data_IF_719676687564
#
_entry.id   IF_719676687564
#
_cell.length_a   1.000
_cell.length_b   1.000
_cell.length_c   1.000
_cell.angle_alpha   90.00
_cell.angle_beta   90.00
_cell.angle_gamma   90.00
#
_symmetry.space_group_name_H-M   'P 1'
#
loop_
_entity.id
_entity.type
_entity.pdbx_description
1 polymer ?
#
# COMPACT_ATOMS: atom_id res chain seq x y z
N UNK A 1 8.92 5.91 -40.23
CA UNK A 1 8.92 5.93 -38.61
C UNK A 1 7.51 5.10 -38.54
N UNK A 2 7.55 3.68 -38.56
CA UNK A 2 5.94 3.09 -37.99
C UNK A 2 5.51 3.00 -36.68
N UNK A 3 4.16 3.60 -37.08
CA UNK A 3 2.63 3.32 -36.14
C UNK A 3 3.12 2.74 -34.84
N UNK A 4 3.46 1.67 -34.95
CA UNK A 4 3.45 0.81 -34.07
C UNK A 4 4.47 0.53 -33.13
N UNK A 5 5.96 1.45 -33.79
CA UNK A 5 6.90 1.76 -32.35
C UNK A 5 6.60 2.90 -31.90
N UNK A 6 5.78 4.02 -32.56
CA UNK A 6 5.35 5.11 -31.42
C UNK A 6 4.67 4.55 -30.59
N UNK A 7 3.52 3.88 -30.59
CA UNK A 7 2.47 3.43 -30.18
C UNK A 7 3.41 2.37 -28.44
N UNK A 8 4.51 1.32 -29.35
CA UNK A 8 5.20 1.12 -27.83
C UNK A 8 6.00 1.59 -27.13
N UNK A 9 7.07 2.81 -27.32
CA UNK A 9 7.25 4.20 -26.64
C UNK A 9 6.60 4.32 -25.76
N UNK A 10 5.25 5.18 -25.96
CA UNK A 10 3.82 5.63 -25.61
C UNK A 10 3.85 5.11 -24.59
N UNK A 11 3.30 3.96 -24.50
CA UNK A 11 3.06 2.70 -23.30
C UNK A 11 4.07 2.33 -22.44
N UNK A 12 5.27 2.00 -23.07
CA UNK A 12 6.63 2.12 -21.70
C UNK A 12 6.25 3.58 -20.78
N UNK A 13 6.37 4.94 -21.69
CA UNK A 13 6.50 5.87 -21.31
C UNK A 13 5.45 5.85 -19.52
N UNK A 14 3.93 5.76 -20.29
CA UNK A 14 2.95 6.29 -19.36
C UNK A 14 2.91 4.67 -18.18
N UNK A 15 3.26 3.81 -18.76
CA UNK A 15 3.64 2.78 -17.53
C UNK A 15 4.97 2.80 -16.41
N UNK A 16 6.17 3.68 -16.61
CA UNK A 16 7.03 4.15 -16.07
C UNK A 16 6.39 5.76 -14.95
N UNK A 17 5.64 6.12 -15.43
CA UNK A 17 4.98 7.23 -14.99
C UNK A 17 4.07 6.72 -14.04
N UNK A 18 3.06 5.53 -14.30
CA UNK A 18 1.96 5.01 -13.41
C UNK A 18 3.23 4.08 -12.06
N UNK A 19 4.49 3.75 -12.66
CA UNK A 19 5.23 3.03 -11.46
C UNK A 19 5.67 3.87 -10.78
N UNK A 20 6.36 5.36 -10.80
CA UNK A 20 6.60 6.78 -10.06
C UNK A 20 5.18 7.03 -9.33
N UNK A 21 4.26 6.69 -9.94
CA UNK A 21 3.56 7.73 -9.06
C UNK A 21 2.96 6.64 -7.87
N UNK A 22 3.03 5.21 -8.25
CA UNK A 22 2.41 4.30 -7.15
C UNK A 22 3.84 4.59 -6.12
N UNK A 23 4.69 4.30 -6.66
CA UNK A 23 5.97 4.62 -5.81
C UNK A 23 5.78 5.34 -4.47
N UNK A 24 5.94 6.85 -5.45
CA UNK A 24 5.82 8.18 -4.30
C UNK A 24 4.59 8.06 -3.31
N UNK A 25 3.51 7.35 -3.48
CA UNK A 25 2.77 7.10 -2.88
C UNK A 25 2.62 6.16 -1.85
N UNK A 26 3.56 4.95 -2.02
CA UNK A 26 3.88 3.80 -1.86
C UNK A 26 5.13 4.32 -0.37
N UNK A 27 5.76 5.10 -0.82
CA UNK A 27 6.78 6.30 0.22
C UNK A 27 6.34 6.69 0.82
N UNK A 28 5.14 7.59 0.51
CA UNK A 28 4.67 8.62 1.49
C UNK A 28 3.91 7.55 2.51
N UNK A 29 3.25 6.83 2.14
CA UNK A 29 2.54 5.84 3.36
C UNK A 29 3.75 4.95 4.22
N UNK A 30 5.00 4.78 3.44
CA UNK A 30 5.61 3.95 4.77
C UNK A 30 6.14 5.06 5.69
N UNK A 31 6.84 6.47 5.43
CA UNK A 31 6.91 7.80 6.29
C UNK A 31 5.89 7.83 7.15
N UNK A 32 4.43 7.59 6.99
CA UNK A 32 3.23 8.06 7.52
C UNK A 32 3.66 6.69 9.04
N UNK A 33 3.17 5.47 8.04
CA UNK A 33 3.44 4.50 9.06
C UNK A 33 4.31 4.61 9.84
N UNK A 34 5.35 5.24 9.64
CA UNK A 34 7.03 4.89 10.51
C UNK A 34 6.52 6.18 11.43
N UNK A 35 5.83 7.70 11.33
CA UNK A 35 5.81 8.14 12.14
C UNK A 35 4.68 7.83 13.38
N UNK A 36 3.90 7.13 12.93
CA UNK A 36 2.32 6.44 13.50
C UNK A 36 2.98 5.30 14.66
N UNK A 37 3.66 5.07 14.37
CA UNK A 37 5.04 3.91 15.35
C UNK A 37 5.69 4.63 16.21
N UNK A 38 6.45 5.74 15.97
CA UNK A 38 7.20 6.56 16.86
C UNK A 38 6.05 7.31 17.84
N UNK A 39 5.23 7.57 17.47
CA UNK A 39 3.76 8.55 18.39
C UNK A 39 3.34 7.09 19.09
N UNK A 40 3.78 5.88 19.23
CA UNK A 40 3.29 5.27 19.88
C UNK A 40 1.65 4.13 19.36
N UNK A 41 1.36 4.51 17.98
CA UNK A 41 0.94 3.35 17.34
C UNK A 41 0.98 1.83 16.74
N UNK A 42 0.31 1.61 16.12
CA UNK A 42 0.55 0.06 16.46
C UNK A 42 1.94 -0.05 14.98
N UNK A 43 3.15 -1.25 15.08
CA UNK A 43 3.66 -1.36 14.09
C UNK A 43 3.32 -1.83 12.89
N UNK A 44 1.96 -2.54 12.88
CA UNK A 44 1.60 -2.79 11.79
C UNK A 44 1.61 -2.40 10.48
N UNK A 45 1.49 -0.86 10.55
CA UNK A 45 1.08 -0.39 8.82
C UNK A 45 2.76 -0.04 8.63
N UNK A 46 3.88 0.01 9.49
CA UNK A 46 5.40 -0.25 9.15
C UNK A 46 5.38 -1.33 8.09
N UNK A 47 5.15 -2.17 9.13
CA UNK A 47 5.26 -3.90 8.32
C UNK A 47 4.46 -3.99 7.34
N UNK A 48 2.90 -3.83 6.96
CA UNK A 48 2.12 -3.64 6.00
C UNK A 48 3.01 -2.83 4.65
N UNK A 49 3.20 -1.79 4.81
CA UNK A 49 4.13 -1.12 3.72
C UNK A 49 4.87 -2.34 3.51
N UNK A 50 6.01 -2.68 4.13
CA UNK A 50 7.07 -3.48 3.78
C UNK A 50 6.55 -4.56 2.64
N UNK A 51 5.77 -5.34 3.04
CA UNK A 51 4.89 -6.35 2.36
C UNK A 51 3.86 -5.57 1.25
N UNK A 52 3.63 -4.29 0.96
CA UNK A 52 2.94 -4.02 0.03
C UNK A 52 4.12 -3.30 -0.85
N UNK A 53 5.33 -3.37 -0.55
CA UNK A 53 6.23 -2.56 -1.34
C UNK A 53 6.67 -3.89 -2.14
N UNK A 54 7.06 -4.82 -1.27
CA UNK A 54 7.51 -6.28 -2.01
C UNK A 54 6.36 -7.19 -2.79
N UNK A 55 4.80 -6.96 -2.37
CA UNK A 55 4.02 -7.37 -3.68
C UNK A 55 4.20 -6.53 -5.26
N UNK A 56 4.47 -5.03 -4.55
CA UNK A 56 4.61 -4.46 -5.80
C UNK A 56 5.78 -4.55 -7.04
N UNK A 57 7.00 -4.93 -6.18
CA UNK A 57 7.95 -5.35 -6.84
C UNK A 57 7.44 -6.95 -7.72
N UNK A 58 6.90 -7.96 -6.92
CA UNK A 58 6.87 -9.05 -7.42
C UNK A 58 5.78 -9.06 -8.96
N UNK A 59 4.41 -8.19 -8.57
CA UNK A 59 3.26 -7.86 -8.83
C UNK A 59 3.76 -7.23 -10.68
N UNK A 60 4.77 -6.52 -10.64
CA UNK A 60 5.16 -5.34 -12.10
C UNK A 60 6.28 -6.27 -12.76
N UNK A 61 6.64 -7.66 -11.99
CA UNK A 61 7.23 -8.45 -13.26
C UNK A 61 6.42 -9.39 -13.85
N UNK A 62 7.50 -8.67 -15.21
CA UNK A 62 7.13 -10.00 -17.01
C UNK A 62 6.67 -11.20 -16.50
N UNK A 63 7.50 -11.86 -15.07
CA UNK A 63 7.56 -13.19 -14.76
C UNK A 63 5.88 -13.92 -14.14
N UNK A 64 5.54 -14.52 -15.01
CA UNK A 64 4.09 -15.11 -14.59
C UNK A 64 4.13 -15.42 -13.02
N UNK A 65 5.62 -16.86 -12.90
CA UNK A 65 5.68 -17.14 -11.62
C UNK A 65 6.55 -15.53 -10.45
N UNK A 66 6.85 -14.99 -10.74
CA UNK A 66 7.28 -13.98 -9.84
C UNK A 66 5.83 -13.10 -9.65
N UNK A 67 4.94 -13.20 -10.38
CA UNK A 67 3.44 -12.16 -9.93
C UNK A 67 2.62 -12.88 -8.97
N UNK A 68 2.79 -14.22 -9.25
CA UNK A 68 2.26 -15.38 -8.65
C UNK A 68 2.57 -15.00 -7.45
N UNK A 69 4.48 -15.29 -6.90
CA UNK A 69 4.43 -14.76 -5.76
C UNK A 69 4.21 -13.17 -4.65
N UNK A 70 3.56 -12.71 -5.46
CA UNK A 70 3.06 -11.12 -4.90
C UNK A 70 1.67 -11.88 -3.75
N UNK A 71 1.00 -12.89 -4.67
CA UNK A 71 -0.18 -13.21 -3.47
C UNK A 71 -0.24 -13.64 -2.10
N UNK A 72 1.92 -14.11 -1.67
CA UNK A 72 2.50 -14.67 -0.64
C UNK A 72 1.55 -13.07 0.27
N UNK A 73 2.23 -11.92 -0.24
CA UNK A 73 1.91 -10.96 0.79
C UNK A 73 1.01 -10.60 0.99
N UNK A 74 -0.35 -11.23 0.30
CA UNK A 74 -1.99 -11.00 1.08
C UNK A 74 -1.88 -12.06 1.97
N UNK A 75 -1.44 -13.16 1.78
CA UNK A 75 -1.59 -14.36 3.12
C UNK A 75 -1.20 -13.78 4.65
N UNK A 76 0.29 -12.99 4.14
CA UNK A 76 0.99 -12.63 5.27
C UNK A 76 0.14 -11.31 5.94
N UNK A 77 -0.02 -10.21 5.38
CA UNK A 77 -1.20 -9.07 5.70
C UNK A 77 -2.47 -9.53 6.12
N UNK A 78 -3.29 -10.96 6.18
CA UNK A 78 -4.11 -11.37 6.61
C UNK A 78 -4.15 -12.03 8.15
N UNK A 79 -2.78 -13.01 7.79
CA UNK A 79 -2.18 -13.63 9.00
C UNK A 79 -1.36 -12.42 10.37
N UNK A 80 -1.19 -11.32 9.88
CA UNK A 80 -0.61 -10.09 10.45
C UNK A 80 -2.08 -9.16 11.23
N UNK A 81 -3.11 -9.38 10.38
CA UNK A 81 -4.28 -8.80 11.00
C UNK A 81 -4.57 -9.65 12.05
N UNK A 82 -4.86 -10.69 11.49
CA UNK A 82 -5.59 -12.07 12.63
C UNK A 82 -4.79 -12.02 13.97
N UNK A 83 -3.52 -11.94 13.93
CA UNK A 83 -2.84 -11.81 14.67
C UNK A 83 -3.03 -10.24 15.88
N UNK A 84 -3.22 -8.95 15.05
CA UNK A 84 -3.50 -8.41 15.92
C UNK A 84 -4.56 -7.84 16.22
N UNK A 85 -5.62 -8.25 15.64
CA UNK A 85 -7.02 -8.06 15.97
C UNK A 85 -8.13 -9.24 15.89
N UNK A 86 -7.42 -10.20 15.90
CA UNK A 86 -8.01 -11.54 15.68
C UNK A 86 -9.48 -11.65 14.51
N UNK A 87 -9.88 -12.50 14.60
CA UNK A 87 -11.17 -12.47 13.37
C UNK A 87 -11.72 -11.35 13.20
N UNK A 88 -12.07 -10.45 14.11
CA UNK A 88 -13.07 -9.14 13.73
C UNK A 88 -11.86 -7.96 12.81
N UNK A 89 -10.68 -8.64 12.59
CA UNK A 89 -10.43 -7.81 11.68
C UNK A 89 -10.58 -6.69 10.48
N UNK A 90 -11.54 -7.19 10.13
CA UNK A 90 -12.15 -6.62 8.81
C UNK A 90 -13.05 -5.60 9.10
N UNK A 91 -13.75 -5.24 10.95
CA UNK A 91 -14.04 -3.82 11.55
C UNK A 91 -13.13 -2.85 11.27
N UNK A 92 -11.53 -3.66 11.78
CA UNK A 92 -10.67 -2.23 11.76
C UNK A 92 -10.28 -1.62 10.81
N UNK A 93 -10.04 -0.03 10.63
CA UNK A 93 -9.85 0.59 9.44
C UNK A 93 -8.32 0.12 8.95
N UNK A 94 -7.50 -0.82 9.60
CA UNK A 94 -6.11 -1.38 9.31
C UNK A 94 -6.51 -2.11 8.37
N UNK A 95 -7.60 -2.64 7.97
CA UNK A 95 -8.02 -3.75 7.03
C UNK A 95 -7.98 -3.21 6.11
N UNK A 96 -7.92 -1.70 5.90
CA UNK A 96 -7.87 -1.24 4.36
C UNK A 96 -6.50 -1.33 3.15
N UNK A 97 -5.58 -2.03 3.96
CA UNK A 97 -4.39 -2.30 3.32
C UNK A 97 -4.07 -3.51 2.93
N UNK A 98 -5.47 -4.50 2.97
CA UNK A 98 -5.71 -5.69 1.93
C UNK A 98 -6.50 -5.06 0.58
N UNK A 99 -6.75 -3.50 0.34
CA UNK A 99 -7.43 -2.94 -1.13
C UNK A 99 -6.38 -3.54 -1.66
N UNK A 100 -4.83 -2.45 -1.42
CA UNK A 100 -4.23 -2.32 -2.87
C UNK A 100 -3.33 -4.05 -2.83
N UNK A 101 -3.39 -4.49 -1.29
CA UNK A 101 -2.76 -5.98 -1.56
C UNK A 101 -3.26 -6.78 -2.31
N UNK A 102 -4.90 -7.29 -2.12
CA UNK A 102 -5.75 -7.59 -3.07
C UNK A 102 -5.52 -7.29 -4.82
N UNK A 103 -5.52 -5.92 -5.10
CA UNK A 103 -5.13 -5.36 -6.41
C UNK A 103 -3.61 -6.22 -6.96
N UNK A 104 -2.69 -6.03 -6.30
CA UNK A 104 -1.76 -6.37 -6.25
C UNK A 104 -1.63 -8.19 -6.66
N UNK A 105 -2.00 -8.68 -6.10
CA UNK A 105 -2.27 -10.14 -5.87
C UNK A 105 -3.00 -10.42 -7.44
N UNK A 106 -3.93 -10.26 -7.78
CA UNK A 106 -5.00 -9.77 -9.12
C UNK A 106 -3.87 -9.76 -10.46
N UNK A 107 -2.75 -8.72 -10.29
CA UNK A 107 -1.97 -8.73 -11.31
C UNK A 107 -1.22 -10.09 -11.91
N UNK A 108 -1.17 -11.17 -10.80
CA UNK A 108 -0.85 -12.57 -10.70
C UNK A 108 -1.17 -13.15 -12.16
N UNK A 109 -2.96 -12.96 -11.81
CA UNK A 109 -3.92 -13.68 -12.64
C UNK A 109 -3.76 -13.60 -14.57
N UNK A 110 -3.53 -14.62 -15.00
CA UNK A 110 -3.04 -14.40 -16.44
C UNK A 110 -4.24 -13.71 -17.21
N UNK A 111 -5.56 -14.26 -16.56
CA UNK A 111 -7.05 -14.09 -17.00
C UNK A 111 -7.09 -12.09 -17.36
N UNK A 112 -6.11 -11.42 -15.95
CA UNK A 112 -6.13 -10.23 -16.12
C UNK A 112 -5.11 -9.37 -16.69
N UNK A 113 -3.97 -10.05 -16.75
CA UNK A 113 -2.77 -9.51 -17.16
C UNK A 113 -2.86 -9.65 -18.50
N UNK A 114 -3.44 -10.51 -19.55
CA UNK A 114 -3.92 -10.39 -21.25
C UNK A 114 -4.59 -9.70 -21.50
N UNK A 115 -5.55 -8.94 -20.89
CA UNK A 115 -6.53 -8.37 -21.26
C UNK A 115 -6.32 -6.76 -20.95
N UNK A 116 -6.42 -6.06 -21.66
CA UNK A 116 -5.67 -4.39 -21.68
C UNK A 116 -6.63 -3.36 -20.67
N UNK A 117 -8.01 -3.87 -20.98
CA UNK A 117 -8.60 -2.94 -20.43
C UNK A 117 -8.83 -3.49 -18.96
N UNK A 118 -8.64 -4.62 -18.20
CA UNK A 118 -8.95 -5.22 -16.88
C UNK A 118 -7.84 -5.18 -16.58
N UNK A 119 -6.73 -5.08 -17.07
CA UNK A 119 -5.56 -4.33 -16.57
C UNK A 119 -5.59 -2.71 -16.39
N UNK A 120 -5.86 -2.40 -17.11
CA UNK A 120 -6.25 -0.74 -16.74
C UNK A 120 -6.90 -0.54 -15.78
N UNK A 121 -8.04 -1.27 -15.55
CA UNK A 121 -9.08 -0.96 -14.23
C UNK A 121 -8.73 -1.03 -13.00
N UNK A 122 -7.55 -2.49 -13.41
CA UNK A 122 -7.14 -2.77 -11.61
C UNK A 122 -6.23 -1.74 -11.67
N UNK A 123 -5.12 -1.43 -12.33
CA UNK A 123 -4.18 -0.34 -12.43
C UNK A 123 -5.24 1.39 -11.70
N UNK A 124 -6.14 1.76 -12.08
CA UNK A 124 -6.83 2.59 -11.64
C UNK A 124 -7.45 2.06 -10.02
N UNK A 125 -7.80 1.04 -10.25
CA UNK A 125 -8.23 0.72 -8.60
C UNK A 125 -7.20 0.55 -7.38
N UNK A 126 -5.97 0.10 -7.78
CA UNK A 126 -4.54 0.11 -7.23
C UNK A 126 -4.49 1.46 -6.50
N UNK A 127 -4.14 2.45 -7.51
CA UNK A 127 -4.04 4.20 -7.48
C UNK A 127 -5.32 4.51 -6.60
N UNK A 128 -6.23 4.37 -6.46
CA UNK A 128 -7.38 4.66 -5.48
C UNK A 128 -6.83 3.81 -4.32
N UNK A 129 -6.51 2.41 -4.15
CA UNK A 129 -6.83 2.10 -3.22
C UNK A 129 -5.69 2.42 -2.07
N UNK A 130 -4.52 2.56 -2.69
CA UNK A 130 -2.94 3.51 -2.32
C UNK A 130 -3.52 5.01 -1.34
N UNK A 131 -4.04 5.74 -2.75
CA UNK A 131 -5.29 7.17 -1.59
C UNK A 131 -6.10 6.47 -0.79
N UNK A 132 -6.73 5.46 -0.39
CA UNK A 132 -7.53 5.24 0.59
C UNK A 132 -6.53 4.83 1.70
N UNK A 133 -5.73 4.01 1.29
CA UNK A 133 -4.66 3.70 2.53
C UNK A 133 -4.07 4.72 3.09
N UNK A 134 -3.61 5.97 2.25
CA UNK A 134 -3.13 6.93 2.95
C UNK A 134 -3.71 8.08 3.79
N UNK A 135 -5.11 8.10 3.30
CA UNK A 135 -6.01 8.85 3.71
C UNK A 135 -6.11 8.04 5.20
N UNK A 136 -6.66 6.87 5.26
CA UNK A 136 -7.07 6.32 6.60
C UNK A 136 -5.78 6.09 7.46
N UNK A 137 -4.20 5.96 7.12
CA UNK A 137 -3.40 6.52 7.61
C UNK A 137 -2.96 7.98 8.42
N UNK A 138 -3.27 8.99 7.56
CA UNK A 138 -3.11 10.32 8.28
C UNK A 138 -4.62 10.70 8.47
N UNK A 139 -5.27 9.98 8.60
CA UNK A 139 -6.72 10.33 9.93
C UNK A 139 -6.65 9.32 10.82
N UNK A 140 -5.88 8.44 11.22
CA UNK A 140 -5.40 7.39 12.45
C UNK A 140 -3.86 8.17 12.48
N UNK A 141 -3.53 8.62 12.62
CA UNK A 141 -1.91 9.41 12.98
C UNK A 141 -2.63 10.86 13.78
N UNK A 142 -3.76 11.48 12.84
CA UNK A 142 -4.11 12.77 13.27
C UNK A 142 -4.93 12.28 14.79
N UNK A 143 -5.63 11.53 14.64
CA UNK A 143 -6.09 11.16 16.23
C UNK A 143 -5.68 10.59 17.07
N UNK A 144 -4.15 10.14 16.80
CA UNK A 144 -3.19 9.47 17.56
C UNK A 144 -2.61 11.00 18.54
N UNK A 145 -2.18 11.94 17.20
CA UNK A 145 -1.84 13.05 17.45
C UNK A 145 -2.53 13.94 18.63
N UNK A 146 -4.16 14.10 18.25
CA UNK A 146 -4.88 14.32 19.30
C UNK A 146 -5.13 14.12 20.30
N UNK A 147 -4.97 12.56 20.69
CA UNK A 147 -4.98 12.04 21.72
C UNK A 147 -3.66 12.42 22.34
N UNK A 148 -2.76 12.38 21.99
CA UNK A 148 -1.44 13.16 22.72
C UNK A 148 -1.48 14.56 23.27
N UNK A 149 -2.46 15.27 22.48
CA UNK A 149 -2.23 16.92 22.45
C UNK A 149 -2.69 16.70 24.18
N UNK A 150 -4.30 15.95 24.02
CA UNK A 150 -4.49 15.93 25.90
C UNK A 150 -4.17 15.55 26.53
N UNK A 151 -3.19 14.82 26.63
CA UNK A 151 -2.03 14.52 27.86
C UNK A 151 -2.04 15.45 28.52
N UNK A 152 -1.65 15.70 29.96
CA UNK A 152 -0.94 16.53 30.66
C UNK A 152 0.77 16.19 30.10
N UNK A 153 1.69 17.45 29.99
CA UNK A 153 2.89 17.80 29.76
C UNK A 153 3.67 17.07 30.97
N UNK A 154 3.98 15.72 30.65
CA UNK A 154 4.30 15.37 32.18
C UNK A 154 5.82 14.27 31.68
N UNK A 155 6.28 14.21 30.11
CA UNK A 155 6.93 12.86 30.00
C UNK A 155 7.75 13.12 28.82
N UNK A 156 9.07 13.15 28.94
CA UNK A 156 10.02 13.22 27.98
C UNK A 156 9.78 13.44 26.18
N UNK A 157 9.17 11.85 26.19
CA UNK A 157 8.49 11.08 25.15
C UNK A 157 7.63 12.16 24.01
N UNK A 158 6.98 12.64 24.83
CA UNK A 158 6.14 14.06 24.04
C UNK A 158 6.55 15.04 23.42
N UNK A 159 7.75 15.10 23.44
CA UNK A 159 8.59 15.68 22.24
C UNK A 159 8.92 15.71 21.23
N UNK A 160 9.01 14.29 21.41
CA UNK A 160 9.05 13.22 20.09
C UNK A 160 7.61 13.31 18.85
N UNK A 161 6.63 13.44 19.97
CA UNK A 161 5.36 13.06 18.64
C UNK A 161 4.80 14.99 18.31
N UNK A 162 5.43 15.90 19.04
CA UNK A 162 5.02 17.36 18.29
C UNK A 162 5.68 17.85 17.05
N UNK A 163 5.98 17.01 16.26
CA UNK A 163 6.64 17.43 14.72
C UNK A 163 4.56 17.07 13.47
#
# INVERSE_FOLDING_TARGET
MNMARINSISHKFYSVIYLLIITIIGVVCALNATYDVMIGGTPFYFFAIVVLALQSIFALRESERSRNLAGLGLILLIIGLIYSYGFMFLTHLKAIVLLPSVCLTLFGIPSIAQHPQKLHLLKAVLLCSLIALAAVQYYELSLLKGYYDSLPYNGSWQHYGAL
#
